data_IF_399977027502
#
_entry.id   IF_399977027502
#
_cell.length_a   1.000
_cell.length_b   1.000
_cell.length_c   1.000
_cell.angle_alpha   90.00
_cell.angle_beta   90.00
_cell.angle_gamma   90.00
#
_symmetry.space_group_name_H-M   'P 1'
#
loop_
_entity.id
_entity.type
_entity.pdbx_description
1 polymer ?
#
# COMPACT_ATOMS: atom_id res chain seq x y z
N UNK A 1 0.16 -20.20 -1.87
CA UNK A 1 -0.05 -21.35 -1.31
C UNK A 1 -1.66 -21.31 -0.79
N UNK A 2 -2.35 -20.67 -0.06
CA UNK A 2 -3.85 -20.41 0.17
C UNK A 2 -4.78 -21.04 -0.41
N UNK A 3 -4.86 -19.83 -1.72
CA UNK A 3 -5.61 -20.49 -2.74
C UNK A 3 -5.91 -21.93 -3.15
N UNK A 4 -4.84 -22.40 -2.99
CA UNK A 4 -4.19 -23.87 -3.16
C UNK A 4 -4.61 -25.17 -2.24
N UNK A 5 -4.89 -24.39 -0.95
CA UNK A 5 -5.92 -25.54 0.06
C UNK A 5 -6.98 -25.13 -0.29
N UNK A 6 -7.60 -24.34 -0.39
CA UNK A 6 -9.54 -24.18 -1.18
C UNK A 6 -9.92 -25.07 -2.45
N UNK A 7 -8.79 -25.80 -3.14
CA UNK A 7 -8.57 -26.29 -4.35
C UNK A 7 -8.88 -28.00 -3.89
N UNK A 8 -8.69 -27.91 -2.03
CA UNK A 8 -8.31 -29.25 -1.66
C UNK A 8 -9.45 -29.81 -1.09
N UNK A 9 -10.40 -28.59 -0.90
CA UNK A 9 -11.54 -29.27 -0.05
C UNK A 9 -12.76 -29.82 -1.01
N UNK A 10 -12.57 -31.02 -0.51
CA UNK A 10 -13.38 -31.93 -1.74
C UNK A 10 -14.22 -32.84 -0.03
N UNK A 11 -15.03 -33.56 -0.67
CA UNK A 11 -15.86 -34.76 -0.08
C UNK A 11 -17.26 -34.30 -0.11
N UNK A 12 -18.46 -35.50 1.10
CA UNK A 12 -19.43 -35.18 0.96
C UNK A 12 -19.64 -34.44 1.91
N UNK A 13 -18.98 -33.50 2.89
CA UNK A 13 -19.38 -32.48 4.16
C UNK A 13 -19.72 -31.74 3.46
N UNK A 14 -20.98 -31.36 4.42
CA UNK A 14 -22.35 -30.06 3.81
C UNK A 14 -21.43 -28.42 3.86
N UNK A 15 -20.86 -28.52 4.77
CA UNK A 15 -19.89 -27.21 4.99
C UNK A 15 -18.38 -27.90 4.64
N UNK A 16 -17.68 -26.89 3.46
CA UNK A 16 -16.27 -27.49 3.22
C UNK A 16 -15.79 -26.03 3.69
N UNK A 17 -14.77 -25.78 4.49
CA UNK A 17 -14.45 -23.91 4.89
C UNK A 17 -12.86 -24.78 5.53
N UNK A 18 -12.12 -23.44 5.22
CA UNK A 18 -10.75 -23.38 5.57
C UNK A 18 -10.48 -22.28 6.76
N UNK A 19 -9.42 -22.72 7.83
CA UNK A 19 -9.75 -21.84 8.82
C UNK A 19 -8.21 -21.23 8.63
N UNK A 20 -7.54 -20.54 8.64
CA UNK A 20 -6.31 -19.72 9.01
C UNK A 20 -5.81 -18.99 10.03
N UNK A 21 -5.04 -19.10 10.92
CA UNK A 21 -4.54 -17.80 11.99
C UNK A 21 -3.15 -17.64 11.20
N UNK A 22 -2.79 -16.28 12.09
CA UNK A 22 -1.74 -15.57 11.23
C UNK A 22 -1.99 -14.65 12.33
N UNK A 23 0.09 -14.36 12.03
CA UNK A 23 0.01 -12.49 12.82
C UNK A 23 0.02 -11.64 11.71
N UNK A 24 0.22 -10.30 11.44
CA UNK A 24 0.20 -8.90 11.03
C UNK A 24 2.09 -9.27 10.95
N UNK A 25 2.12 -8.67 9.67
CA UNK A 25 4.08 -8.46 9.44
C UNK A 25 3.94 -9.49 8.90
N UNK A 26 3.88 -10.63 8.39
CA UNK A 26 4.46 -11.80 7.65
C UNK A 26 4.80 -11.21 6.05
N UNK A 27 5.74 -12.09 5.68
CA UNK A 27 5.93 -12.17 3.97
C UNK A 27 4.92 -11.74 3.02
N UNK A 28 3.89 -12.03 3.15
CA UNK A 28 2.38 -12.12 3.16
C UNK A 28 1.38 -11.35 3.50
N UNK A 29 2.14 -10.17 4.02
CA UNK A 29 1.14 -9.34 4.91
C UNK A 29 0.14 -8.52 4.18
N UNK A 30 0.50 -7.63 3.07
CA UNK A 30 -0.42 -6.95 2.16
C UNK A 30 -1.47 -7.68 1.49
N UNK A 31 -0.50 -8.91 0.79
CA UNK A 31 -1.60 -9.75 0.24
C UNK A 31 -2.65 -10.23 1.00
N UNK A 32 -2.44 -11.21 2.18
CA UNK A 32 -3.12 -11.07 3.23
C UNK A 32 -4.56 -10.04 3.39
N UNK A 33 -4.16 -8.69 3.59
CA UNK A 33 -4.58 -7.40 3.93
C UNK A 33 -5.39 -7.74 2.51
N UNK A 34 -5.21 -7.36 1.79
CA UNK A 34 -5.61 -7.28 0.52
C UNK A 34 -7.05 -8.49 0.51
N UNK A 35 -6.65 -9.77 0.35
CA UNK A 35 -7.77 -10.76 0.01
C UNK A 35 -8.52 -10.92 0.98
N UNK A 36 -8.46 -10.51 2.46
CA UNK A 36 -9.28 -10.28 3.20
C UNK A 36 -10.11 -8.73 3.45
N UNK A 37 -9.51 -8.10 2.79
CA UNK A 37 -10.21 -6.81 2.93
C UNK A 37 -10.16 -6.15 3.97
N UNK A 38 -9.09 -6.41 4.73
CA UNK A 38 -8.42 -5.67 5.53
C UNK A 38 -8.43 -4.19 5.96
N UNK A 39 -7.88 -3.39 4.91
CA UNK A 39 -8.09 -2.50 4.87
C UNK A 39 -9.46 -1.56 4.90
N UNK A 40 -10.13 -2.39 3.93
CA UNK A 40 -11.41 -1.45 4.31
C UNK A 40 -13.10 -2.41 5.19
N UNK A 41 -12.24 -2.79 6.04
CA UNK A 41 -12.83 -3.85 7.20
C UNK A 41 -12.18 -4.30 8.24
N UNK A 42 -11.15 -3.20 9.08
CA UNK A 42 -10.85 -3.61 9.64
C UNK A 42 -10.98 -3.78 11.02
N UNK A 43 -12.20 -3.73 11.41
CA UNK A 43 -13.01 -4.30 12.27
C UNK A 43 -13.24 -6.10 12.30
N UNK A 44 -12.76 -6.48 10.84
CA UNK A 44 -13.28 -7.78 10.12
C UNK A 44 -15.38 -7.60 10.27
N UNK A 45 -15.22 -9.24 10.62
CA UNK A 45 -16.36 -9.88 10.55
C UNK A 45 -17.72 -10.02 9.57
N UNK A 46 -17.07 -9.05 8.57
CA UNK A 46 -17.55 -8.73 7.30
C UNK A 46 -17.30 -10.14 5.64
N UNK A 47 -18.52 -10.63 5.46
CA UNK A 47 -18.33 -11.63 4.53
C UNK A 47 -17.96 -11.08 3.39
N UNK A 48 -16.58 -11.38 2.48
CA UNK A 48 -16.71 -10.78 1.42
C UNK A 48 -16.75 -12.07 0.20
N UNK A 49 -17.32 -11.68 -0.84
CA UNK A 49 -17.51 -13.08 -1.91
C UNK A 49 -16.62 -12.55 -3.09
N UNK A 50 -16.04 -13.59 -3.70
CA UNK A 50 -15.52 -13.94 -4.50
C UNK A 50 -15.99 -13.73 -6.31
N UNK A 51 -16.47 -13.25 -6.47
CA UNK A 51 -17.31 -13.27 -7.77
C UNK A 51 -17.27 -14.21 -8.96
N UNK A 52 -15.96 -14.41 -8.92
CA UNK A 52 -15.55 -15.67 -10.01
C UNK A 52 -15.91 -17.15 -9.64
N UNK A 53 -15.97 -17.12 -7.97
CA UNK A 53 -16.06 -18.79 -7.81
C UNK A 53 -16.95 -18.44 -6.39
N UNK A 54 -17.85 -17.80 -6.45
CA UNK A 54 -19.05 -17.48 -5.03
C UNK A 54 -18.61 -18.08 -3.56
N UNK A 55 -17.40 -17.85 -3.46
CA UNK A 55 -16.25 -18.65 -2.16
C UNK A 55 -16.68 -17.34 -1.70
N UNK A 56 -16.90 -17.71 -0.04
CA UNK A 56 -16.85 -16.18 0.82
C UNK A 56 -15.84 -16.69 1.43
N UNK A 57 -15.36 -15.22 1.61
CA UNK A 57 -13.92 -15.02 2.83
C UNK A 57 -14.33 -14.07 3.95
N UNK A 58 -13.76 -14.07 5.01
CA UNK A 58 -14.12 -13.22 6.13
C UNK A 58 -12.66 -13.07 7.27
N UNK A 59 -12.17 -11.72 7.77
CA UNK A 59 -11.51 -11.91 8.63
C UNK A 59 -12.06 -11.48 9.75
N UNK A 60 -11.58 -12.30 11.03
CA UNK A 60 -12.01 -12.14 12.22
C UNK A 60 -10.98 -11.86 12.48
N UNK A 61 -10.65 -10.41 13.69
CA UNK A 61 -9.63 -10.12 14.23
C UNK A 61 -9.43 -10.69 15.46
N UNK A 62 -8.26 -10.91 16.16
CA UNK A 62 -7.96 -11.21 17.17
C UNK A 62 -7.25 -10.46 18.01
N UNK A 63 -7.12 -10.37 19.60
CA UNK A 63 -6.07 -9.47 20.53
C UNK A 63 -5.60 -10.49 21.11
N UNK A 64 -4.82 -10.14 21.61
CA UNK A 64 -4.40 -11.30 22.82
C UNK A 64 -4.96 -11.01 24.03
N UNK A 65 -5.77 -9.96 24.37
CA UNK A 65 -7.17 -9.26 25.35
C UNK A 65 -8.06 -10.72 25.27
N UNK A 66 -8.80 -10.97 24.17
CA UNK A 66 -9.67 -12.13 23.54
C UNK A 66 -9.61 -13.04 24.42
N UNK A 67 -8.09 -13.35 24.12
CA UNK A 67 -8.00 -15.02 25.01
C UNK A 67 -7.54 -14.96 26.84
N UNK A 68 -8.98 -14.30 26.98
CA UNK A 68 -8.64 -14.81 28.66
C UNK A 68 -8.53 -15.95 29.46
N UNK A 69 -8.77 -17.11 28.51
CA UNK A 69 -7.92 -18.31 28.90
C UNK A 69 -6.42 -18.44 29.32
N UNK A 70 -6.08 -17.75 28.59
CA UNK A 70 -4.31 -18.12 28.17
C UNK A 70 -3.87 -16.84 28.99
N UNK A 71 -4.50 -15.70 29.10
CA UNK A 71 -4.23 -14.43 30.15
C UNK A 71 -3.98 -14.85 31.30
N UNK A 72 -5.16 -15.88 31.59
CA UNK A 72 -5.29 -16.35 33.50
C UNK A 72 -4.44 -17.20 33.77
N UNK A 73 -4.41 -18.38 32.35
CA UNK A 73 -2.90 -19.43 32.57
C UNK A 73 -1.58 -18.25 32.71
N UNK A 74 -1.29 -17.54 32.03
CA UNK A 74 0.06 -17.13 31.94
C UNK A 74 -0.27 -15.29 31.90
N UNK A 75 0.04 -14.74 32.95
CA UNK A 75 -0.74 -13.29 33.27
C UNK A 75 0.77 -12.43 32.71
N UNK A 76 1.88 -12.91 32.92
CA UNK A 76 3.43 -12.56 32.13
C UNK A 76 3.50 -12.81 30.96
N UNK A 77 2.36 -12.95 30.09
CA UNK A 77 2.85 -13.48 28.73
C UNK A 77 2.78 -11.93 28.00
N UNK A 78 1.74 -11.37 28.40
CA UNK A 78 1.29 -9.81 27.91
C UNK A 78 3.14 -8.38 27.89
N UNK A 79 3.39 -8.65 29.02
CA UNK A 79 4.33 -8.17 29.38
C UNK A 79 6.01 -8.53 28.65
N UNK A 80 5.88 -10.28 28.57
CA UNK A 80 6.94 -10.66 27.63
C UNK A 80 6.76 -9.89 25.92
N UNK A 81 5.61 -9.98 25.54
CA UNK A 81 5.34 -9.25 24.35
C UNK A 81 5.91 -7.89 24.24
N UNK A 82 5.80 -6.97 25.25
CA UNK A 82 6.38 -5.57 25.12
C UNK A 82 7.66 -5.34 25.48
N UNK A 83 8.48 -6.78 26.24
CA UNK A 83 9.61 -6.75 25.89
C UNK A 83 10.33 -7.12 24.15
N UNK A 84 9.60 -7.02 23.44
CA UNK A 84 9.92 -7.13 22.20
C UNK A 84 10.88 -6.58 21.25
N UNK A 85 10.68 -4.75 21.76
CA UNK A 85 12.16 -3.79 21.84
C UNK A 85 11.79 -3.10 20.23
N UNK A 86 10.71 -3.84 19.77
CA UNK A 86 10.14 -3.12 18.45
C UNK A 86 8.44 -2.66 18.58
N UNK A 87 7.99 -1.13 19.05
CA UNK A 87 6.86 -0.95 19.03
C UNK A 87 5.83 -1.20 17.97
N UNK A 88 6.26 -1.20 16.74
CA UNK A 88 5.49 -1.65 15.63
C UNK A 88 5.07 -3.43 16.05
N UNK A 89 5.93 -4.24 15.89
CA UNK A 89 5.97 -5.89 16.07
C UNK A 89 5.02 -6.31 17.79
N UNK A 90 5.06 -5.19 18.59
CA UNK A 90 4.05 -5.17 19.88
C UNK A 90 2.78 -4.85 19.62
N UNK A 91 2.66 -4.13 18.34
CA UNK A 91 1.28 -3.54 18.22
C UNK A 91 0.77 -4.59 17.31
N UNK A 92 1.41 -4.79 16.61
CA UNK A 92 1.30 -6.17 15.57
C UNK A 92 0.85 -7.41 16.21
N UNK A 93 1.84 -8.05 17.17
CA UNK A 93 1.14 -9.10 17.58
C UNK A 93 -0.04 -9.16 18.95
N UNK A 94 0.05 -8.00 19.83
CA UNK A 94 -0.86 -7.66 21.07
C UNK A 94 -2.06 -7.27 21.03
N UNK A 95 -2.08 -6.63 19.77
CA UNK A 95 -2.85 -5.75 19.21
C UNK A 95 -3.79 -6.00 18.53
N UNK A 96 -3.44 -6.93 17.31
CA UNK A 96 -3.57 -7.23 15.97
C UNK A 96 -3.47 -6.09 14.94
N UNK A 97 -2.77 -5.46 15.21
CA UNK A 97 -2.52 -4.48 13.81
C UNK A 97 -2.28 -4.26 12.72
N UNK A 98 -2.86 -4.40 12.13
CA UNK A 98 -2.49 -4.96 10.09
C UNK A 98 -2.11 -3.73 9.56
N UNK A 99 -1.96 -2.15 10.23
CA UNK A 99 -1.48 -1.23 9.80
C UNK A 99 -0.33 -1.26 10.77
N UNK A 100 0.42 -1.82 11.48
CA UNK A 100 1.74 -1.69 11.96
C UNK A 100 2.66 -2.19 11.25
N UNK A 101 3.63 -1.56 10.00
CA UNK A 101 4.54 -1.70 9.34
C UNK A 101 5.72 -2.26 10.06
N UNK A 102 6.29 -3.64 9.62
CA UNK A 102 7.58 -4.23 10.67
C UNK A 102 8.48 -3.47 9.67
N UNK A 103 9.71 -3.21 9.86
CA UNK A 103 10.74 -2.38 9.22
C UNK A 103 10.39 -1.21 8.41
N UNK A 104 9.27 -0.42 8.53
CA UNK A 104 8.98 0.78 7.68
C UNK A 104 9.74 1.77 8.24
N UNK A 105 10.38 2.24 7.00
CA UNK A 105 11.70 3.42 6.83
C UNK A 105 11.02 4.58 7.55
N UNK A 106 10.05 5.13 7.91
CA UNK A 106 8.89 5.94 8.79
C UNK A 106 8.12 5.21 9.26
N UNK A 107 8.58 4.97 10.56
CA UNK A 107 7.84 4.43 11.71
C UNK A 107 7.11 5.14 12.67
N UNK A 108 7.05 6.28 12.06
CA UNK A 108 5.84 7.25 12.85
C UNK A 108 4.60 7.61 12.29
N UNK A 109 4.92 7.24 10.47
CA UNK A 109 3.73 7.30 9.79
C UNK A 109 2.11 6.53 9.80
N UNK A 110 1.38 7.69 10.71
CA UNK A 110 0.09 7.46 11.11
C UNK A 110 -1.37 7.23 9.90
N UNK A 111 -1.71 6.72 9.20
CA UNK A 111 -2.57 6.87 8.47
C UNK A 111 -3.61 7.64 8.86
N UNK A 112 -4.04 7.45 9.77
CA UNK A 112 -5.15 8.65 10.64
C UNK A 112 -4.54 9.86 11.00
N UNK A 113 -3.44 9.91 11.47
CA UNK A 113 -2.40 11.38 11.55
C UNK A 113 -2.41 11.80 10.19
N UNK A 114 -2.39 11.12 9.19
CA UNK A 114 -1.64 11.40 7.77
C UNK A 114 -2.47 11.49 6.48
N UNK A 115 -4.04 11.01 6.13
CA UNK A 115 -4.63 11.06 5.52
C UNK A 115 -6.07 12.11 6.03
N UNK A 116 -6.18 12.78 5.23
CA UNK A 116 -7.39 13.57 5.10
C UNK A 116 -8.24 13.84 4.08
N UNK A 117 -9.49 14.11 4.29
CA UNK A 117 -10.55 13.95 3.42
C UNK A 117 -10.34 15.00 2.03
N UNK A 118 -10.70 14.17 0.86
CA UNK A 118 -10.29 14.87 -0.54
C UNK A 118 -10.91 15.77 -0.50
N UNK A 119 -9.62 17.10 -0.78
CA UNK A 119 -10.40 18.62 -1.27
C UNK A 119 -9.82 18.86 -2.15
N UNK A 120 -10.36 19.91 -3.46
CA UNK A 120 -9.84 20.93 -4.43
C UNK A 120 -8.52 21.76 -4.31
N UNK A 121 -7.52 21.51 -4.66
CA UNK A 121 -6.22 22.18 -4.02
C UNK A 121 -6.28 23.66 -4.44
N UNK A 122 -6.14 24.58 -3.89
CA UNK A 122 -6.40 26.17 -4.14
C UNK A 122 -5.74 26.60 -5.37
N UNK A 123 -5.64 27.30 -6.26
CA UNK A 123 -4.87 27.54 -7.77
C UNK A 123 -4.06 27.92 -7.31
N UNK A 124 -3.53 28.63 -6.11
CA UNK A 124 -2.30 29.65 -5.81
C UNK A 124 -1.45 28.73 -4.78
N UNK A 125 -1.64 27.58 -4.63
CA UNK A 125 -1.20 26.71 -4.26
C UNK A 125 0.05 26.24 -5.14
N UNK A 126 1.62 25.78 -5.00
CA UNK A 126 2.45 25.35 -5.78
C UNK A 126 2.25 23.62 -6.00
N UNK A 127 2.19 23.42 -7.27
CA UNK A 127 2.10 22.07 -7.22
C UNK A 127 3.29 20.86 -8.29
N UNK A 128 3.70 20.10 -8.06
CA UNK A 128 4.87 19.54 -8.54
C UNK A 128 4.43 18.00 -8.98
N UNK A 129 5.17 17.75 -10.32
CA UNK A 129 5.03 16.36 -10.48
C UNK A 129 6.43 15.72 -9.77
N UNK A 130 6.49 14.86 -8.87
CA UNK A 130 7.93 14.11 -8.45
C UNK A 130 7.61 12.54 -9.60
N UNK A 131 9.14 12.17 -9.88
CA UNK A 131 8.78 10.78 -9.88
C UNK A 131 10.35 9.96 -9.65
N UNK A 132 10.51 8.71 -9.82
CA UNK A 132 11.45 7.64 -9.73
C UNK A 132 10.88 6.64 -10.05
N UNK A 133 11.93 6.23 -11.81
CA UNK A 133 11.99 5.46 -12.54
C UNK A 133 12.66 4.19 -12.04
N UNK A 134 11.96 2.95 -12.45
CA UNK A 134 12.01 1.57 -12.04
C UNK A 134 12.04 0.75 -13.40
N UNK A 135 13.62 0.37 -13.68
CA UNK A 135 13.58 -0.66 -14.22
C UNK A 135 12.91 -2.04 -14.22
N UNK A 136 13.53 -2.59 -13.13
CA UNK A 136 12.91 -3.64 -12.43
C UNK A 136 12.04 -3.49 -11.52
N UNK A 137 11.92 -2.53 -11.30
CA UNK A 137 11.30 -2.22 -9.73
C UNK A 137 9.92 -1.67 -10.00
N UNK A 138 9.13 -1.10 -9.06
CA UNK A 138 7.93 -0.25 -9.36
C UNK A 138 8.41 1.26 -10.02
N UNK A 139 8.24 2.07 -10.72
CA UNK A 139 8.34 2.90 -11.58
C UNK A 139 6.72 3.90 -10.66
N UNK A 140 7.18 5.09 -9.57
CA UNK A 140 6.16 5.90 -8.75
C UNK A 140 6.66 7.12 -8.85
N UNK A 141 5.54 7.87 -8.95
CA UNK A 141 5.36 9.47 -9.75
C UNK A 141 4.10 9.64 -8.44
N UNK A 142 4.18 10.68 -8.43
CA UNK A 142 3.29 11.58 -7.14
C UNK A 142 3.36 13.50 -7.43
N UNK A 143 1.63 13.38 -7.30
CA UNK A 143 1.38 14.56 -7.95
C UNK A 143 1.75 15.25 -6.48
N UNK A 144 2.08 16.48 -6.43
CA UNK A 144 2.03 17.33 -4.86
C UNK A 144 1.77 18.39 -5.07
N UNK A 145 0.92 18.94 -3.70
CA UNK A 145 1.05 20.46 -3.58
C UNK A 145 1.57 20.79 -2.62
N UNK A 146 1.38 22.28 -2.27
CA UNK A 146 2.51 23.05 -1.03
C UNK A 146 1.61 24.03 -0.78
N UNK A 147 1.44 24.58 0.25
CA UNK A 147 0.87 25.08 0.82
C UNK A 147 1.64 26.22 0.93
N UNK A 148 0.93 27.35 1.66
CA UNK A 148 1.67 28.92 2.35
C UNK A 148 2.38 28.32 3.83
N UNK A 149 1.93 27.51 4.24
CA UNK A 149 2.97 27.22 5.31
C UNK A 149 3.99 25.84 5.31
N UNK A 150 4.04 25.62 3.59
CA UNK A 150 5.16 24.84 3.74
C UNK A 150 4.70 23.05 3.73
N UNK A 151 3.58 23.11 4.13
CA UNK A 151 3.16 21.77 4.08
C UNK A 151 2.94 21.06 2.85
N UNK A 152 3.54 20.02 2.68
CA UNK A 152 3.68 18.93 1.19
C UNK A 152 2.13 18.25 1.46
N UNK A 153 1.19 18.30 1.01
CA UNK A 153 0.18 17.55 0.46
C UNK A 153 0.20 16.15 -1.14
N UNK A 154 0.17 14.92 -0.44
CA UNK A 154 0.25 14.05 -1.67
C UNK A 154 -1.83 13.93 -2.05
N UNK A 155 -1.72 14.47 -3.24
CA UNK A 155 -2.64 15.07 -3.92
C UNK A 155 -2.85 13.50 -5.10
N UNK A 156 -2.25 12.52 -5.91
CA UNK A 156 -2.68 12.11 -6.80
C UNK A 156 -1.34 10.87 -6.66
N UNK A 157 -1.42 9.52 -6.96
CA UNK A 157 0.28 8.79 -7.09
C UNK A 157 -0.42 7.85 -8.59
N UNK A 158 0.59 7.68 -9.15
CA UNK A 158 1.03 6.93 -10.19
C UNK A 158 2.27 5.61 -9.58
N UNK A 159 1.80 4.88 -9.22
CA UNK A 159 2.52 3.33 -9.17
C UNK A 159 2.39 2.38 -9.72
N UNK A 160 3.82 1.72 -10.64
CA UNK A 160 3.49 0.72 -11.38
C UNK A 160 4.62 -0.25 -11.17
N UNK A 161 4.95 -1.50 -11.70
CA UNK A 161 5.68 -2.34 -12.01
C UNK A 161 5.74 -3.04 -13.52
N UNK A 162 6.69 -3.43 -13.78
CA UNK A 162 7.12 -4.13 -14.94
C UNK A 162 6.27 -3.42 -16.56
N UNK A 163 6.68 -2.12 -16.83
CA UNK A 163 5.99 -1.67 -17.83
C UNK A 163 7.58 -0.88 -18.20
N UNK A 164 7.38 -0.61 -19.65
CA UNK A 164 8.41 0.13 -20.36
C UNK A 164 8.00 1.39 -20.15
N UNK A 165 9.08 2.88 -20.50
CA UNK A 165 8.73 4.45 -19.90
C UNK A 165 8.10 4.52 -21.09
N UNK A 166 7.52 4.25 -21.96
CA UNK A 166 6.12 4.98 -22.69
C UNK A 166 5.08 4.56 -22.24
N UNK A 167 5.13 3.21 -21.76
CA UNK A 167 3.78 3.00 -20.83
C UNK A 167 3.56 3.47 -19.73
N UNK A 168 4.49 3.63 -18.76
CA UNK A 168 4.73 4.73 -17.64
C UNK A 168 4.08 6.41 -17.64
N UNK A 169 4.92 6.57 -19.33
CA UNK A 169 4.80 8.44 -19.29
C UNK A 169 2.81 8.26 -19.36
N UNK A 170 2.59 7.90 -20.60
CA UNK A 170 0.77 7.07 -20.53
C UNK A 170 0.14 7.17 -19.48
N UNK A 171 0.88 6.67 -18.45
CA UNK A 171 0.41 6.15 -17.23
C UNK A 171 -0.12 7.24 -16.51
N UNK A 172 0.80 8.29 -15.96
CA UNK A 172 1.66 9.09 -15.57
C UNK A 172 0.47 10.56 -15.89
N UNK A 173 0.62 10.75 -17.48
CA UNK A 173 -0.64 11.75 -17.80
C UNK A 173 -1.65 11.25 -17.86
N UNK A 174 -2.48 9.85 -17.61
CA UNK A 174 -3.55 9.58 -17.64
C UNK A 174 -4.03 9.88 -16.20
N UNK A 175 -2.83 10.13 -15.07
CA UNK A 175 -3.24 10.32 -13.73
C UNK A 175 -3.28 12.01 -13.74
N UNK A 176 -2.52 12.52 -14.15
CA UNK A 176 -2.97 14.11 -14.39
C UNK A 176 -3.87 14.48 -15.31
N UNK A 177 -4.03 13.90 -16.12
CA UNK A 177 -5.50 14.36 -16.94
C UNK A 177 -6.90 13.99 -15.79
N UNK A 178 -6.74 12.89 -15.23
CA UNK A 178 -7.76 12.46 -14.20
C UNK A 178 -8.00 13.20 -13.12
N UNK A 179 -7.17 13.39 -12.85
CA UNK A 179 -7.39 14.58 -10.92
C UNK A 179 -8.12 15.37 -10.98
N UNK A 180 -9.14 14.90 -10.08
CA UNK A 180 -10.11 15.50 -9.78
C UNK A 180 -9.76 17.18 -8.92
N UNK A 181 -8.63 16.55 -8.15
CA UNK A 181 -8.59 17.62 -7.11
C UNK A 181 -7.52 18.69 -7.35
N UNK A 182 -7.01 18.61 -8.78
CA UNK A 182 -5.87 20.21 -9.39
C UNK A 182 -7.10 20.61 -10.50
N UNK A 183 -7.22 21.52 -11.03
CA UNK A 183 -7.35 22.91 -12.15
C UNK A 183 -6.39 23.08 -13.36
N UNK A 184 -5.36 23.07 -12.86
CA UNK A 184 -3.79 23.01 -13.64
C UNK A 184 -2.65 21.77 -13.42
N UNK A 185 -2.02 21.76 -14.73
CA UNK A 185 -0.88 21.00 -14.59
C UNK A 185 -0.09 21.38 -13.65
N UNK A 186 1.14 20.43 -13.00
CA UNK A 186 2.31 20.78 -12.44
C UNK A 186 3.21 21.95 -13.08
N UNK A 187 3.02 22.46 -12.25
CA UNK A 187 4.46 24.05 -12.54
C UNK A 187 5.46 23.29 -12.85
N UNK A 188 6.34 22.22 -12.20
CA UNK A 188 7.37 21.75 -12.04
C UNK A 188 7.36 19.99 -12.20
N UNK A 189 8.12 19.49 -13.17
CA UNK A 189 8.46 18.17 -12.87
C UNK A 189 10.13 17.75 -12.54
N UNK A 190 9.42 16.67 -11.57
CA UNK A 190 11.01 16.72 -11.02
C UNK A 190 11.37 14.80 -11.46
N UNK A 191 12.34 14.60 -11.46
CA UNK A 191 13.23 13.51 -11.83
C UNK A 191 14.24 13.17 -11.28
N UNK A 192 14.86 12.11 -10.98
CA UNK A 192 16.54 11.91 -10.30
C UNK A 192 17.14 11.82 -11.65
N UNK A 193 18.91 12.42 -11.39
CA UNK A 193 19.57 12.63 -11.98
C UNK A 193 19.86 11.20 -13.02
N UNK A 194 19.99 10.37 -12.48
CA UNK A 194 20.00 9.10 -13.05
C UNK A 194 19.00 8.61 -14.21
N UNK A 195 18.33 8.82 -14.46
CA UNK A 195 17.55 8.97 -15.63
C UNK A 195 17.45 9.81 -16.54
N UNK A 196 18.71 10.58 -16.86
CA UNK A 196 19.37 10.61 -17.83
C UNK A 196 20.73 10.72 -18.19
N UNK A 197 20.91 9.49 -17.56
CA UNK A 197 22.28 8.58 -17.33
C UNK A 197 22.08 7.46 -18.49
N UNK A 198 23.09 7.30 -19.81
CA UNK A 198 23.20 6.61 -20.40
C UNK A 198 23.99 5.27 -20.12
N UNK A 199 23.64 4.05 -19.91
CA UNK A 199 24.41 3.23 -19.37
C UNK A 199 25.34 2.18 -20.09
N UNK A 200 25.07 2.76 -21.09
CA UNK A 200 26.28 1.97 -22.32
C UNK A 200 26.16 2.66 -23.52
N UNK A 201 27.58 2.81 -24.51
CA UNK A 201 27.97 3.41 -25.53
C UNK A 201 26.44 3.27 -26.86
N UNK A 202 25.76 4.08 -27.22
CA UNK A 202 24.64 3.85 -27.94
C UNK A 202 23.31 3.57 -27.55
N UNK A 203 22.70 3.49 -26.03
CA UNK A 203 21.94 3.60 -25.56
C UNK A 203 21.03 4.20 -25.34
N UNK A 204 19.81 4.87 -25.21
CA UNK A 204 18.95 6.48 -25.12
C UNK A 204 19.32 5.75 -23.70
N UNK A 205 19.14 7.01 -23.23
CA UNK A 205 18.87 7.44 -21.58
C UNK A 205 17.47 7.24 -21.06
N UNK A 206 17.62 6.58 -19.91
CA UNK A 206 15.87 6.09 -19.27
C UNK A 206 14.80 7.31 -19.42
N UNK A 207 15.46 8.65 -19.78
CA UNK A 207 14.55 9.74 -19.73
C UNK A 207 13.83 10.44 -21.44
N UNK A 208 14.93 9.76 -22.06
CA UNK A 208 14.13 10.25 -23.69
C UNK A 208 12.83 9.33 -24.00
N UNK A 209 12.65 8.32 -23.72
CA UNK A 209 11.40 7.69 -24.38
C UNK A 209 10.05 8.01 -23.62
N UNK A 210 10.30 8.56 -22.15
CA UNK A 210 9.16 9.56 -21.14
C UNK A 210 9.35 11.26 -21.90
N UNK A 211 10.66 11.59 -21.98
CA UNK A 211 10.40 12.77 -22.59
C UNK A 211 9.89 13.19 -23.90
N UNK A 212 10.28 12.54 -25.15
CA UNK A 212 9.22 12.34 -25.97
C UNK A 212 7.61 11.84 -25.76
N UNK A 213 7.05 11.54 -25.20
CA UNK A 213 5.96 11.20 -24.46
C UNK A 213 5.40 12.46 -23.85
N UNK A 214 5.92 13.02 -23.71
CA UNK A 214 5.49 14.41 -22.09
C UNK A 214 5.36 15.85 -22.76
N UNK A 215 6.00 15.47 -24.42
CA UNK A 215 5.94 16.62 -25.15
C UNK A 215 5.25 16.61 -26.37
N UNK A 216 4.28 15.45 -26.57
CA UNK A 216 3.42 15.20 -27.37
C UNK A 216 1.94 15.38 -26.67
#
# INVERSE_FOLDING_TARGET
PYKMMLSRLRGPAVHKRVRATGNPGGRCHAEVKRYFGIDGYPDGMVPLEDQATGMVRMFVPSRIRDNKIGLAADPSYEQRLDGLGAPELVRAWKDGDWDAILGSYFSMFSPAACKVEPFLIPPNWSTFLCMDYGEHNATSAMLLAVDYNDDVWVVDEYYREGAGGADHARGIKAMLDNCPYVTERPRLNLAPPDMWTKRAPGEASQALAPKDSFEA
#
